data_IF_632670770997
#
_entry.id   IF_632670770997
#
_cell.length_a   1.000
_cell.length_b   1.000
_cell.length_c   1.000
_cell.angle_alpha   90.00
_cell.angle_beta   90.00
_cell.angle_gamma   90.00
#
_symmetry.space_group_name_H-M   'P 1'
#
loop_
_entity.id
_entity.type
_entity.pdbx_description
1 polymer ?
#
# COMPACT_ATOMS: atom_id res chain seq x y z
N UNK A 1 18.84 -9.97 8.03
CA UNK A 1 18.10 -10.45 6.68
C UNK A 1 18.01 -9.19 6.22
N UNK A 2 18.36 -9.52 4.78
CA UNK A 2 18.41 -8.20 3.63
C UNK A 2 16.61 -8.07 3.54
N UNK A 3 16.23 -6.63 3.60
CA UNK A 3 15.11 -6.05 2.50
C UNK A 3 15.17 -7.00 1.04
N UNK A 4 16.09 -7.20 0.31
CA UNK A 4 16.06 -7.98 -0.69
C UNK A 4 15.65 -9.39 -0.97
N UNK A 5 15.84 -9.86 0.65
CA UNK A 5 15.56 -11.56 0.36
C UNK A 5 13.75 -11.42 0.74
N UNK A 6 13.16 -10.64 1.32
CA UNK A 6 11.61 -10.31 1.65
C UNK A 6 11.16 -9.74 0.14
N UNK A 7 11.81 -9.38 -0.38
CA UNK A 7 11.18 -8.81 -2.01
C UNK A 7 11.27 -10.56 -2.87
N UNK A 8 11.94 -11.06 -2.97
CA UNK A 8 11.79 -12.26 -3.40
C UNK A 8 10.58 -13.27 -3.31
N UNK A 9 10.46 -13.38 -1.97
CA UNK A 9 9.08 -13.97 -1.31
C UNK A 9 7.86 -13.37 -1.18
N UNK A 10 7.93 -11.98 -1.61
CA UNK A 10 6.39 -11.26 -1.31
C UNK A 10 5.74 -11.58 -2.42
N UNK A 11 4.77 -12.71 -2.17
CA UNK A 11 3.67 -13.44 -3.14
C UNK A 11 2.67 -12.49 -2.93
N UNK A 12 1.52 -11.96 -4.05
CA UNK A 12 1.24 -10.75 -4.16
C UNK A 12 -0.02 -12.01 -4.63
N UNK A 13 -1.25 -11.50 -3.97
CA UNK A 13 -2.82 -12.10 -4.10
C UNK A 13 -3.23 -10.74 -5.36
N UNK A 14 -3.32 -10.79 -6.34
CA UNK A 14 -4.03 -10.18 -7.16
C UNK A 14 -5.50 -10.61 -7.49
N UNK A 15 -6.18 -9.44 -7.34
CA UNK A 15 -7.75 -9.89 -7.68
C UNK A 15 -8.01 -8.24 -8.98
N UNK A 16 -8.67 -8.98 -9.79
CA UNK A 16 -9.57 -8.16 -10.64
C UNK A 16 -10.80 -7.74 -10.23
N UNK A 17 -11.21 -6.48 -9.87
CA UNK A 17 -12.64 -6.38 -9.67
C UNK A 17 -13.70 -6.19 -10.46
N UNK A 18 -14.97 -7.09 -10.29
CA UNK A 18 -16.11 -7.15 -11.03
C UNK A 18 -16.85 -6.16 -11.88
N UNK A 19 -17.28 -5.41 -11.02
CA UNK A 19 -17.49 -3.83 -11.48
C UNK A 19 -16.48 -3.09 -12.24
N UNK A 20 -15.40 -3.00 -12.24
CA UNK A 20 -14.41 -1.74 -12.38
C UNK A 20 -13.33 -2.30 -13.28
N UNK A 21 -12.99 -3.87 -13.28
CA UNK A 21 -12.03 -4.68 -13.75
C UNK A 21 -10.85 -3.71 -13.37
N UNK A 22 -10.66 -2.69 -12.17
CA UNK A 22 -9.67 -2.72 -11.64
C UNK A 22 -8.71 -3.62 -10.69
N UNK A 23 -7.56 -3.42 -10.94
CA UNK A 23 -6.38 -4.15 -10.38
C UNK A 23 -6.23 -3.81 -8.98
N UNK A 24 -6.71 -5.03 -7.71
CA UNK A 24 -6.17 -4.85 -6.48
C UNK A 24 -5.37 -5.86 -5.99
N UNK A 25 -4.62 -5.37 -5.18
CA UNK A 25 -3.52 -6.61 -4.97
C UNK A 25 -2.93 -6.18 -3.20
N UNK A 26 -2.92 -7.88 -2.78
CA UNK A 26 -2.12 -7.76 -1.46
C UNK A 26 -0.78 -6.86 -1.60
N UNK A 27 -0.49 -6.19 -0.30
CA UNK A 27 1.13 -5.52 -0.82
C UNK A 27 1.65 -5.71 0.93
N UNK A 28 2.37 -5.63 1.46
CA UNK A 28 3.78 -5.60 2.67
C UNK A 28 2.70 -6.89 4.02
N UNK A 29 2.64 -7.83 3.49
CA UNK A 29 2.23 -9.15 4.42
C UNK A 29 2.70 -9.52 5.86
N UNK A 30 2.93 -8.84 7.02
CA UNK A 30 3.30 -9.02 8.08
C UNK A 30 2.58 -9.93 9.15
N UNK A 31 3.15 -11.25 8.79
CA UNK A 31 2.36 -12.50 10.06
C UNK A 31 3.00 -11.57 11.23
N UNK A 32 2.35 -12.02 12.54
CA UNK A 32 2.48 -11.87 13.73
C UNK A 32 3.17 -10.03 14.07
N UNK A 33 2.83 -8.96 12.84
CA UNK A 33 3.18 -8.27 12.82
C UNK A 33 1.95 -7.24 13.69
N UNK A 34 2.49 -5.48 13.25
CA UNK A 34 1.66 -4.19 14.00
C UNK A 34 1.41 -3.13 13.01
N UNK A 35 0.62 -2.85 12.73
CA UNK A 35 -0.04 -1.65 12.03
C UNK A 35 1.23 -0.35 12.64
N UNK A 36 1.83 0.77 12.03
CA UNK A 36 2.39 2.16 12.11
C UNK A 36 2.12 3.08 11.26
N UNK A 37 2.50 4.27 11.88
CA UNK A 37 2.33 5.51 10.91
C UNK A 37 3.92 5.37 10.26
N UNK A 38 3.58 5.98 9.43
CA UNK A 38 4.63 6.39 8.54
C UNK A 38 4.09 7.89 8.29
N UNK A 39 5.51 8.80 8.66
CA UNK A 39 5.52 10.69 8.52
C UNK A 39 5.87 10.54 6.90
N UNK A 40 5.24 11.78 5.91
CA UNK A 40 5.94 12.26 4.93
C UNK A 40 5.60 13.61 4.95
N UNK A 41 6.47 14.55 5.18
CA UNK A 41 6.32 15.84 5.06
C UNK A 41 5.38 16.20 5.33
N UNK A 42 4.67 16.02 7.11
CA UNK A 42 3.54 16.09 7.59
C UNK A 42 2.70 15.51 7.26
N UNK A 43 2.44 14.66 6.39
CA UNK A 43 1.49 13.50 6.09
C UNK A 43 1.67 12.56 6.62
N UNK A 44 0.60 12.15 7.40
CA UNK A 44 0.42 10.67 8.26
C UNK A 44 -0.62 9.89 7.64
N UNK A 45 0.50 8.51 6.99
CA UNK A 45 -0.31 7.63 6.30
C UNK A 45 0.15 6.06 7.26
N UNK A 46 -0.36 5.24 7.04
CA UNK A 46 -0.74 3.65 7.49
C UNK A 46 0.48 2.56 6.54
N UNK A 47 1.45 2.01 7.17
CA UNK A 47 2.09 0.68 6.61
C UNK A 47 1.97 -0.21 8.44
N UNK A 48 2.31 -1.35 7.20
CA UNK A 48 2.40 -2.60 8.04
C UNK A 48 3.98 -3.02 8.74
N UNK A 49 4.72 -3.82 9.89
CA UNK A 49 5.93 -4.15 10.41
C UNK A 49 5.60 -5.57 11.11
N UNK A 50 6.59 -6.29 10.56
CA UNK A 50 7.34 -7.19 11.60
C UNK A 50 8.10 -7.27 11.93
N UNK A 51 7.97 -7.29 13.45
CA UNK A 51 9.60 -7.96 14.10
C UNK A 51 10.34 -9.27 14.19
N UNK A 52 11.71 -9.17 14.22
CA UNK A 52 12.25 -10.24 14.35
C UNK A 52 12.41 -10.99 15.66
N UNK A 53 12.04 -9.84 16.47
CA UNK A 53 12.09 -10.73 18.33
C UNK A 53 10.63 -10.70 18.17
N UNK A 54 10.50 -12.21 18.32
CA UNK A 54 9.57 -13.09 18.85
C UNK A 54 8.96 -12.58 20.10
N UNK A 55 9.49 -11.65 21.08
CA UNK A 55 8.67 -11.25 22.61
C UNK A 55 8.22 -9.55 22.01
N UNK A 56 7.80 -9.45 20.72
CA UNK A 56 7.29 -8.79 20.11
C UNK A 56 6.48 -8.77 19.26
N UNK A 57 6.07 -10.03 18.96
CA UNK A 57 5.34 -10.71 18.39
C UNK A 57 3.73 -10.01 18.69
N UNK A 58 2.84 -10.06 17.83
CA UNK A 58 1.47 -9.94 17.90
C UNK A 58 0.67 -11.04 17.53
N UNK A 59 -0.93 -11.21 18.07
CA UNK A 59 -1.67 -12.47 17.54
C UNK A 59 -1.89 -11.70 16.39
N UNK A 60 -1.57 -10.96 15.61
CA UNK A 60 -2.31 -10.42 14.40
C UNK A 60 -1.49 -10.38 13.30
N UNK A 61 -2.27 -10.57 11.48
CA UNK A 61 -1.36 -10.36 10.67
C UNK A 61 -2.17 -9.03 9.84
N UNK A 62 -1.22 -8.28 9.67
CA UNK A 62 -1.67 -7.55 8.34
C UNK A 62 -1.17 -7.20 7.43
N UNK A 63 -1.75 -7.30 6.61
CA UNK A 63 -1.47 -6.57 5.07
C UNK A 63 -2.02 -5.20 4.58
N UNK A 64 -1.35 -4.64 3.52
CA UNK A 64 -2.30 -3.24 3.07
C UNK A 64 -3.18 -4.17 1.45
N UNK A 65 -4.27 -3.79 1.25
CA UNK A 65 -4.77 -3.87 -0.03
C UNK A 65 -4.49 -2.72 -1.04
N UNK A 66 -3.89 -2.59 -2.38
CA UNK A 66 -3.86 -1.31 -3.10
C UNK A 66 -4.65 -1.74 -4.14
N UNK A 67 -5.37 -0.57 -4.66
CA UNK A 67 -5.53 -0.52 -5.53
C UNK A 67 -4.90 -0.03 -6.73
N UNK A 68 -4.55 -0.31 -8.12
CA UNK A 68 -3.86 0.19 -9.18
C UNK A 68 -4.78 1.82 -9.59
N UNK A 69 -4.41 2.85 -9.84
CA UNK A 69 -4.83 3.39 -10.50
C UNK A 69 -3.74 3.91 -11.42
N UNK A 70 -4.73 4.02 -13.15
CA UNK A 70 -3.66 4.30 -13.94
C UNK A 70 -4.73 5.52 -14.79
N UNK A 71 -3.78 7.23 -14.41
CA UNK A 71 -4.27 8.56 -15.11
C UNK A 71 -4.29 8.45 -16.14
N UNK A 72 -4.69 8.98 -17.57
CA UNK A 72 -4.67 9.35 -18.44
C UNK A 72 -5.09 10.72 -19.05
N UNK A 73 -4.74 10.80 -19.86
CA UNK A 73 -5.27 12.77 -20.56
C UNK A 73 -7.13 12.78 -20.84
N UNK A 74 -7.38 13.38 -19.97
CA UNK A 74 -7.19 15.06 -19.58
C UNK A 74 -6.39 14.66 -18.09
N UNK A 75 -6.56 13.84 -17.24
CA UNK A 75 -6.54 13.72 -15.76
C UNK A 75 -5.02 13.99 -15.85
N UNK A 76 -3.88 14.58 -14.48
CA UNK A 76 -2.83 14.45 -14.53
C UNK A 76 -2.55 14.54 -12.97
N UNK A 77 -1.53 15.08 -12.42
CA UNK A 77 -1.64 14.89 -11.08
C UNK A 77 -2.05 13.99 -10.17
N UNK A 78 -1.06 12.67 -10.65
CA UNK A 78 -2.09 11.64 -9.88
C UNK A 78 -0.88 11.44 -8.27
N UNK A 79 -0.12 12.28 -8.20
CA UNK A 79 0.30 12.11 -6.90
C UNK A 79 -0.20 12.93 -6.24
N UNK A 80 -0.44 14.15 -6.59
CA UNK A 80 -1.38 15.17 -5.36
C UNK A 80 -3.12 14.43 -5.40
N UNK A 81 -3.40 14.00 -6.16
CA UNK A 81 -4.63 13.41 -5.75
C UNK A 81 -4.72 11.92 -4.85
N UNK A 82 -3.42 11.39 -4.91
CA UNK A 82 -3.20 10.45 -3.60
C UNK A 82 -2.95 11.32 -2.12
N UNK A 83 -2.27 12.52 -2.35
CA UNK A 83 -1.54 13.25 -1.39
C UNK A 83 -2.85 13.89 -0.64
N UNK A 84 -3.55 14.66 -1.90
CA UNK A 84 -5.52 15.07 -1.47
C UNK A 84 -6.15 14.01 -0.27
N UNK A 85 -6.20 12.94 -1.16
CA UNK A 85 -6.70 11.71 0.11
C UNK A 85 -6.21 11.65 1.46
N UNK A 86 -4.69 11.36 1.64
CA UNK A 86 -4.45 11.04 3.16
C UNK A 86 -4.69 12.34 3.86
N UNK A 87 -4.18 13.24 3.16
CA UNK A 87 -4.50 15.22 3.97
C UNK A 87 -5.67 14.92 4.57
N UNK A 88 -6.96 14.65 3.74
CA UNK A 88 -8.39 14.17 4.24
C UNK A 88 -8.36 13.34 5.16
N UNK A 89 -7.98 12.08 5.30
CA UNK A 89 -7.72 11.26 6.02
C UNK A 89 -7.34 11.81 7.78
N UNK A 90 -6.20 12.75 7.67
CA UNK A 90 -5.52 13.62 8.38
C UNK A 90 -6.42 14.52 8.89
N UNK A 91 -6.64 15.41 8.17
CA UNK A 91 -8.32 16.30 8.51
C UNK A 91 -9.05 15.71 9.40
N UNK A 92 -10.05 15.13 8.74
CA UNK A 92 -10.52 13.91 9.42
C UNK A 92 -10.78 12.93 10.71
N UNK A 93 -9.55 12.47 11.07
CA UNK A 93 -8.59 11.43 11.96
C UNK A 93 -7.65 12.15 12.82
N UNK A 94 -6.93 12.95 12.85
CA UNK A 94 -5.84 13.96 13.15
C UNK A 94 -4.81 12.91 12.57
N UNK A 95 -4.49 12.35 11.96
CA UNK A 95 -3.84 11.07 11.26
C UNK A 95 -4.42 9.75 10.87
N UNK A 96 -4.28 9.19 11.20
CA UNK A 96 -4.99 7.38 10.62
C UNK A 96 -6.43 7.02 11.35
N UNK A 97 -6.99 6.46 10.43
CA UNK A 97 -8.07 6.23 10.60
C UNK A 97 -8.38 4.56 10.89
N UNK A 98 -9.45 4.27 11.91
CA UNK A 98 -9.25 2.79 11.69
C UNK A 98 -10.75 2.64 11.68
N UNK A 99 -11.52 1.47 11.29
CA UNK A 99 -12.77 0.71 10.88
C UNK A 99 -12.83 0.04 11.16
N UNK A 100 -13.99 -1.16 11.73
CA UNK A 100 -14.61 -2.15 11.39
C UNK A 100 -14.94 -2.59 10.39
N UNK A 101 -14.67 -3.73 9.26
CA UNK A 101 -15.21 -4.01 8.32
C UNK A 101 -16.70 -4.16 8.55
N UNK A 102 -17.50 -4.80 9.09
CA UNK A 102 -18.72 -4.73 9.76
C UNK A 102 -19.42 -3.88 9.51
N UNK A 103 -18.63 -2.68 10.37
CA UNK A 103 -19.22 -1.08 9.92
C UNK A 103 -19.08 -1.04 9.14
N UNK A 104 -18.34 -0.85 8.61
CA UNK A 104 -18.07 -0.20 6.62
C UNK A 104 -19.27 -0.69 6.02
N UNK A 105 -19.38 -1.62 6.45
CA UNK A 105 -19.97 -2.61 5.30
C UNK A 105 -22.36 -2.31 5.40
N UNK A 106 -22.13 -1.87 7.01
CA UNK A 106 -23.43 -1.10 7.29
C UNK A 106 -23.79 0.21 7.21
N UNK A 107 -22.39 0.78 6.33
CA UNK A 107 -22.69 2.49 6.10
C UNK A 107 -22.33 3.09 7.49
N UNK A 108 -21.90 2.67 8.47
CA UNK A 108 -21.88 3.06 9.55
C UNK A 108 -19.98 3.80 10.24
N UNK A 109 -19.85 4.25 10.51
CA UNK A 109 -18.74 4.81 11.46
C UNK A 109 -18.45 3.78 12.57
N UNK A 110 -17.24 3.59 12.84
CA UNK A 110 -16.32 2.76 14.28
C UNK A 110 -16.46 3.00 15.07
N UNK A 111 -16.86 3.39 16.45
CA UNK A 111 -16.83 3.59 17.78
C UNK A 111 -15.81 3.18 18.47
N UNK A 112 -14.98 3.65 19.71
CA UNK A 112 -14.13 3.12 20.61
C UNK A 112 -14.64 1.76 20.68
N UNK A 113 -16.17 1.90 21.59
CA UNK A 113 -16.74 1.01 22.20
C UNK A 113 -16.40 -0.75 21.41
N UNK A 114 -17.10 -0.19 20.04
CA UNK A 114 -17.27 -0.83 18.86
C UNK A 114 -15.69 -2.00 18.61
N UNK A 115 -15.28 -1.08 18.61
CA UNK A 115 -13.63 -1.62 18.39
C UNK A 115 -13.18 -2.20 19.40
N UNK A 116 -13.53 -2.07 20.72
CA UNK A 116 -13.16 -2.77 21.90
C UNK A 116 -13.96 -4.10 22.13
N UNK A 117 -15.30 -4.11 21.84
CA UNK A 117 -16.36 -5.69 21.66
C UNK A 117 -15.50 -6.37 20.63
N UNK A 118 -14.55 -6.01 19.11
CA UNK A 118 -14.20 -7.31 18.78
C UNK A 118 -13.21 -7.87 19.29
N UNK A 119 -13.06 -8.98 18.56
CA UNK A 119 -12.03 -9.83 19.01
C UNK A 119 -10.35 -9.65 18.71
N UNK A 120 -9.90 -8.22 17.84
CA UNK A 120 -9.42 -8.30 17.03
C UNK A 120 -8.80 -7.15 17.71
N UNK A 121 -7.62 -7.22 18.48
CA UNK A 121 -6.74 -6.39 19.06
C UNK A 121 -6.27 -4.66 18.66
N UNK A 122 -6.58 -3.86 18.64
CA UNK A 122 -5.84 -2.91 17.99
C UNK A 122 -4.35 -2.56 18.27
N UNK A 123 -3.33 -2.67 17.25
CA UNK A 123 -1.96 -2.73 17.29
C UNK A 123 -1.15 -1.08 17.19
N UNK A 124 -2.28 0.10 16.60
CA UNK A 124 -2.03 1.52 16.30
C UNK A 124 -2.70 1.70 16.74
N UNK A 125 -2.63 2.91 18.04
CA UNK A 125 -3.30 3.96 18.49
C UNK A 125 -4.14 5.03 16.94
N UNK A 126 -5.19 4.59 16.36
CA UNK A 126 -5.89 5.16 15.45
C UNK A 126 -7.37 5.78 15.77
N UNK A 127 -7.71 6.78 15.32
CA UNK A 127 -9.28 7.59 15.17
C UNK A 127 -9.96 6.61 14.80
N UNK A 128 -11.10 6.06 15.73
CA UNK A 128 -12.17 5.60 15.09
C UNK A 128 -13.28 6.14 14.40
N UNK A 129 -13.38 5.59 12.85
CA UNK A 129 -13.98 6.67 12.08
C UNK A 129 -14.85 5.94 10.64
N UNK A 130 -14.59 6.63 9.97
CA UNK A 130 -15.33 6.11 8.51
C UNK A 130 -14.53 5.91 7.30
N UNK A 131 -14.21 4.88 6.87
CA UNK A 131 -12.68 5.25 5.73
C UNK A 131 -14.19 5.59 4.53
N UNK A 132 -15.08 5.37 4.43
CA UNK A 132 -15.86 5.93 3.02
C UNK A 132 -15.69 7.62 2.83
N UNK A 133 -15.89 8.54 3.59
CA UNK A 133 -15.91 9.49 3.79
C UNK A 133 -14.07 10.29 3.31
N UNK A 134 -13.48 9.16 3.55
CA UNK A 134 -11.79 9.20 2.29
C UNK A 134 -11.71 8.84 1.69
N UNK A 135 -11.33 7.11 1.07
CA UNK A 135 -11.50 6.48 0.29
C UNK A 135 -12.65 6.87 -0.74
N UNK A 136 -12.22 6.84 -1.84
CA UNK A 136 -12.85 7.34 -2.78
C UNK A 136 -13.98 5.96 -3.43
N UNK A 137 -15.35 6.37 -3.74
CA UNK A 137 -16.16 5.10 -3.96
C UNK A 137 -15.22 3.92 -4.16
N UNK A 138 -14.80 4.01 -5.82
CA UNK A 138 -14.49 3.08 -6.99
C UNK A 138 -13.86 2.36 -5.86
N UNK A 139 -12.48 2.78 -5.57
CA UNK A 139 -11.16 2.57 -4.87
C UNK A 139 -11.59 1.48 -3.54
N UNK A 140 -13.14 1.75 -2.46
CA UNK A 140 -13.14 1.67 -1.57
C UNK A 140 -14.04 -0.09 -2.26
N UNK A 141 -14.99 0.18 -3.27
CA UNK A 141 -15.71 -1.10 -3.50
C UNK A 141 -14.96 -2.16 -4.27
N UNK A 142 -13.91 -1.45 -4.78
CA UNK A 142 -12.59 -2.73 -5.14
C UNK A 142 -12.07 -3.34 -4.31
N UNK A 143 -11.74 -2.85 -2.96
CA UNK A 143 -11.03 -3.04 -1.71
C UNK A 143 -12.25 -4.42 -1.18
N UNK A 144 -13.56 -3.73 -0.95
CA UNK A 144 -14.71 -4.73 -0.26
C UNK A 144 -14.81 -5.82 -1.05
N UNK A 145 -14.67 -5.91 -2.36
CA UNK A 145 -14.68 -7.03 -3.39
C UNK A 145 -13.42 -7.88 -3.39
N UNK A 146 -12.10 -7.30 -2.99
CA UNK A 146 -10.70 -7.99 -2.95
C UNK A 146 -10.73 -8.98 -1.50
N UNK A 147 -11.60 -7.94 -0.11
CA UNK A 147 -11.74 -9.04 0.69
C UNK A 147 -12.64 -10.04 1.16
N UNK A 148 -14.34 -9.74 0.44
CA UNK A 148 -15.09 -11.02 0.37
C UNK A 148 -14.02 -12.25 -0.32
N UNK A 149 -13.28 -11.86 -1.66
CA UNK A 149 -12.00 -12.51 -2.79
C UNK A 149 -11.35 -13.71 -1.91
N UNK A 150 -10.59 -12.69 -0.66
CA UNK A 150 -9.47 -13.22 -0.09
C UNK A 150 -10.40 -14.14 1.03
N UNK A 151 -11.59 -13.76 1.95
CA UNK A 151 -12.42 -14.87 2.67
C UNK A 151 -12.53 -16.94 1.79
N UNK A 152 -12.60 -16.26 0.62
CA UNK A 152 -12.37 -17.64 0.11
C UNK A 152 -11.39 -18.74 0.02
N UNK A 153 -10.37 -17.66 0.62
CA UNK A 153 -9.00 -18.31 0.70
C UNK A 153 -8.54 -18.64 1.82
N UNK A 154 -8.41 -17.63 2.58
CA UNK A 154 -8.34 -17.73 4.39
C UNK A 154 -9.85 -16.98 4.88
N UNK A 155 -10.68 -17.60 5.01
CA UNK A 155 -12.07 -17.65 6.40
C UNK A 155 -11.62 -16.63 7.36
N UNK A 156 -12.80 -15.84 7.16
CA UNK A 156 -12.40 -14.99 8.56
C UNK A 156 -12.01 -13.50 8.11
N UNK A 157 -11.52 -13.40 6.85
CA UNK A 157 -10.84 -12.16 6.27
C UNK A 157 -11.95 -11.33 6.30
N UNK A 158 -12.95 -11.67 5.86
CA UNK A 158 -13.94 -10.73 5.65
C UNK A 158 -15.03 -10.77 7.03
N UNK A 159 -14.55 -11.22 8.07
CA UNK A 159 -15.17 -10.95 9.48
C UNK A 159 -15.87 -9.47 9.63
N UNK A 160 -16.59 -9.13 10.24
CA UNK A 160 -17.09 -7.71 11.71
C UNK A 160 -16.16 -7.28 12.17
N UNK A 161 -15.30 -7.90 12.77
CA UNK A 161 -14.21 -7.60 13.36
C UNK A 161 -12.11 -7.04 12.99
N UNK A 162 -12.67 -7.47 11.25
CA UNK A 162 -11.27 -7.08 10.40
C UNK A 162 -11.21 -5.47 10.52
N UNK A 163 -10.13 -5.30 11.28
CA UNK A 163 -9.79 -3.52 11.30
C UNK A 163 -9.05 -3.60 9.94
N UNK A 164 -9.36 -1.83 9.46
CA UNK A 164 -9.59 -1.52 8.43
C UNK A 164 -8.64 -0.66 8.83
N UNK A 165 -7.65 0.14 8.66
CA UNK A 165 -7.00 1.42 8.81
C UNK A 165 -6.53 1.98 7.64
N UNK A 166 -6.67 3.38 7.45
CA UNK A 166 -7.02 4.14 6.30
C UNK A 166 -6.48 5.13 6.56
N UNK A 167 -5.42 6.27 5.60
CA UNK A 167 -4.94 5.33 4.17
C UNK A 167 -3.48 5.02 4.17
N UNK A 168 -3.20 3.87 2.94
CA UNK A 168 -2.01 3.84 2.82
C UNK A 168 -1.96 4.30 1.44
N UNK A 169 -0.85 5.07 1.14
CA UNK A 169 -0.66 5.69 -0.21
C UNK A 169 0.96 5.76 -0.91
N UNK A 170 0.37 4.41 -1.90
CA UNK A 170 1.95 4.33 -2.84
C UNK A 170 1.66 5.32 -4.26
N UNK A 171 2.95 6.14 -4.31
CA UNK A 171 2.92 7.08 -5.17
C UNK A 171 4.44 6.31 -6.47
N UNK A 172 4.05 6.17 -7.46
CA UNK A 172 4.87 5.68 -8.44
C UNK A 172 5.64 7.14 -9.28
N UNK A 173 6.40 7.23 -9.18
CA UNK A 173 7.29 8.78 -10.21
C UNK A 173 6.93 8.30 -11.94
N UNK A 174 7.11 9.35 -12.47
CA UNK A 174 6.39 9.48 -13.68
C UNK A 174 8.10 8.31 -14.56
N UNK A 175 7.53 7.76 -15.49
CA UNK A 175 8.44 7.30 -15.88
C UNK A 175 9.58 7.97 -17.21
N UNK A 176 10.93 7.89 -16.28
CA UNK A 176 11.66 8.51 -17.21
C UNK A 176 11.88 7.94 -18.65
N UNK A 177 11.97 8.56 -20.12
CA UNK A 177 12.31 8.18 -20.93
C UNK A 177 13.97 7.60 -20.91
N UNK A 178 14.02 6.45 -21.19
CA UNK A 178 15.44 5.80 -21.24
C UNK A 178 15.42 4.99 -22.21
N UNK A 179 16.69 4.69 -23.13
CA UNK A 179 16.84 3.07 -23.76
C UNK A 179 16.71 2.10 -23.39
N UNK A 180 17.39 0.90 -23.89
CA UNK A 180 17.50 -0.46 -23.31
C UNK A 180 18.64 -0.06 -22.43
N UNK A 181 19.50 0.53 -22.59
CA UNK A 181 20.79 0.62 -21.50
C UNK A 181 20.36 1.44 -20.64
N UNK A 182 19.05 1.58 -20.28
CA UNK A 182 18.80 3.06 -19.16
C UNK A 182 19.42 4.30 -19.32
N UNK A 183 19.78 4.42 -20.54
CA UNK A 183 20.58 6.26 -21.21
C UNK A 183 19.38 6.64 -21.35
N UNK A 184 19.55 8.17 -20.87
CA UNK A 184 18.13 9.38 -21.32
C UNK A 184 18.61 9.47 -22.77
N UNK A 185 17.80 10.54 -22.90
CA UNK A 185 18.42 11.08 -24.74
C UNK A 185 19.36 12.20 -24.46
N UNK A 186 20.16 12.29 -23.43
CA UNK A 186 21.20 13.16 -22.62
C UNK A 186 22.47 12.17 -22.32
N UNK A 187 23.44 11.82 -23.42
CA UNK A 187 24.53 11.31 -23.50
C UNK A 187 25.28 11.33 -22.37
N UNK A 188 25.31 10.07 -22.01
CA UNK A 188 26.26 9.42 -20.31
C UNK A 188 25.32 9.78 -19.31
N UNK A 189 24.07 10.54 -19.26
CA UNK A 189 22.81 10.21 -18.32
C UNK A 189 22.19 9.31 -18.05
N UNK A 190 22.52 8.38 -17.25
CA UNK A 190 21.54 6.63 -16.98
C UNK A 190 20.58 7.30 -16.14
N UNK A 191 19.59 6.70 -15.55
CA UNK A 191 18.27 6.65 -14.72
C UNK A 191 18.44 5.11 -14.60
N UNK A 192 18.30 5.14 -13.38
CA UNK A 192 18.19 3.90 -12.34
C UNK A 192 17.72 3.74 -11.06
N UNK A 193 17.31 2.54 -10.40
CA UNK A 193 16.32 2.58 -9.25
C UNK A 193 14.95 3.04 -9.17
N UNK A 194 14.60 2.71 -8.48
CA UNK A 194 12.87 3.27 -8.35
C UNK A 194 12.73 4.87 -8.71
N UNK A 195 13.40 5.61 -8.77
CA UNK A 195 13.30 7.32 -9.64
C UNK A 195 13.28 7.01 -11.10
N UNK A 196 13.67 5.71 -11.48
CA UNK A 196 13.04 5.86 -13.08
C UNK A 196 11.91 5.37 -13.54
N UNK A 197 11.56 5.31 -12.16
CA UNK A 197 10.40 4.91 -12.84
C UNK A 197 9.50 3.60 -13.41
N UNK A 198 10.90 2.96 -13.98
CA UNK A 198 10.64 1.56 -14.80
C UNK A 198 11.09 0.29 -13.97
N UNK A 199 11.46 0.75 -12.79
CA UNK A 199 12.14 -0.02 -11.30
C UNK A 199 11.21 0.03 -10.21
N UNK A 200 10.50 -1.50 -9.74
CA UNK A 200 9.46 -1.26 -8.50
C UNK A 200 10.06 -2.29 -7.22
N UNK A 201 10.87 -2.29 -7.24
CA UNK A 201 11.45 -3.00 -6.21
C UNK A 201 12.80 -3.20 -5.56
N UNK A 202 13.34 -3.25 -4.73
CA UNK A 202 14.88 -3.33 -4.34
C UNK A 202 15.51 -3.85 -4.73
N UNK A 203 15.48 -5.63 -5.33
CA UNK A 203 15.84 -6.25 -6.18
C UNK A 203 16.28 -5.38 -7.39
N UNK A 204 15.00 -5.48 -8.49
CA UNK A 204 15.14 -4.43 -9.64
C UNK A 204 15.90 -3.19 -9.44
N UNK A 205 15.95 -2.61 -8.26
CA UNK A 205 16.33 -1.26 -8.57
C UNK A 205 18.29 -1.36 -8.29
N UNK A 206 18.55 -2.66 -7.37
CA UNK A 206 20.16 -2.68 -7.36
C UNK A 206 20.08 -3.42 -8.88
N UNK A 207 19.21 -4.20 -9.38
CA UNK A 207 19.83 -4.76 -10.58
C UNK A 207 20.15 -3.92 -11.81
N UNK A 208 18.95 -2.85 -11.85
CA UNK A 208 19.52 -1.60 -12.82
C UNK A 208 20.89 -0.76 -12.60
N UNK A 209 21.26 -0.88 -11.26
CA UNK A 209 22.03 -0.25 -10.63
C UNK A 209 23.73 -1.14 -11.68
N UNK A 210 23.62 -2.42 -11.23
CA UNK A 210 24.46 -3.72 -11.80
C UNK A 210 24.49 -3.40 -13.33
N UNK A 211 23.78 -3.24 -13.93
CA UNK A 211 23.61 -3.34 -15.63
C UNK A 211 24.16 -2.20 -16.03
N UNK A 212 23.59 -1.10 -15.37
CA UNK A 212 24.46 -0.04 -15.73
C UNK A 212 25.87 0.60 -15.83
N UNK A 213 26.08 0.05 -14.90
CA UNK A 213 27.73 -0.20 -14.34
C UNK A 213 28.47 -1.02 -15.07
N UNK A 214 28.18 -2.26 -15.74
CA UNK A 214 28.48 -3.08 -17.17
C UNK A 214 28.42 -2.54 -17.99
N UNK A 215 27.28 -2.30 -18.70
CA UNK A 215 27.45 -1.11 -19.61
C UNK A 215 28.37 -0.04 -19.93
N UNK A 216 28.45 0.78 -18.40
CA UNK A 216 29.51 1.99 -18.70
C UNK A 216 30.92 0.93 -18.75
N UNK A 217 31.16 0.20 -17.81
CA UNK A 217 32.86 -0.68 -17.77
C UNK A 217 33.12 -1.22 -19.44
N UNK A 218 31.86 -1.70 -20.17
CA UNK A 218 32.39 -2.61 -21.53
C UNK A 218 31.88 -1.66 -22.82
N UNK A 219 31.88 -0.23 -22.07
CA UNK A 219 32.09 0.52 -23.41
C UNK A 219 33.13 1.67 -23.03
N UNK A 220 33.83 1.78 -21.86
CA UNK A 220 35.04 2.55 -21.89
C UNK A 220 36.10 1.90 -22.46
#
# INVERSE_FOLDING_TARGET
PSSAASDVYKRQIVYRSKKYQDRVRTFCMNPRGVVVNENTNGIITVNGHSYEDPARFTNNTNFALLVSNHFTEPFSQSNQYGESIARLSNMLGGGVIVQRFGDLIRGQRSTPSRIAQGFVTPTLKATPGDLSLVIPKRQLDDIIEMIYALDKVCPSTASDDTLLYGVEVKFYNMQVKVDKNLETKHKGLFVIGDCSGVTHSLSHASASGVYVARHITENL
#
